data_IF_336664524378
#
_entry.id   IF_336664524378
#
_cell.length_a   1.000
_cell.length_b   1.000
_cell.length_c   1.000
_cell.angle_alpha   90.00
_cell.angle_beta   90.00
_cell.angle_gamma   90.00
#
_symmetry.space_group_name_H-M   'P 1'
#
loop_
_entity.id
_entity.type
_entity.pdbx_description
1 polymer ?
#
# COMPACT_ATOMS: atom_id res chain seq x y z
N UNK A 1 95.80 12.09 3.38
CA UNK A 1 94.64 11.79 5.00
C UNK A 1 93.54 12.11 4.26
N UNK A 2 92.57 10.98 3.83
CA UNK A 2 92.57 9.31 3.29
C UNK A 2 91.35 9.06 2.79
N UNK A 3 91.35 8.97 1.39
CA UNK A 3 91.23 7.76 0.55
C UNK A 3 89.49 7.73 0.78
N UNK A 4 89.00 7.29 -0.46
CA UNK A 4 89.21 6.59 -1.65
C UNK A 4 87.40 6.95 -2.52
N UNK A 5 87.31 6.81 -3.64
CA UNK A 5 88.24 6.31 -5.13
C UNK A 5 87.25 6.51 -6.46
N UNK A 6 87.85 6.38 -7.43
CA UNK A 6 87.48 7.28 -8.46
C UNK A 6 86.39 6.32 -9.45
N UNK A 7 85.54 7.04 -10.25
CA UNK A 7 84.81 7.02 -11.40
C UNK A 7 84.13 5.81 -11.46
N UNK A 8 82.57 5.94 -12.43
CA UNK A 8 82.71 6.02 -13.69
C UNK A 8 81.60 6.20 -14.10
N UNK A 9 81.27 7.14 -15.37
CA UNK A 9 79.99 7.54 -16.41
C UNK A 9 79.90 5.59 -16.95
N UNK A 10 78.13 5.86 -17.15
CA UNK A 10 78.09 5.96 -18.66
C UNK A 10 76.78 6.55 -18.76
N UNK A 11 76.22 6.89 -19.59
CA UNK A 11 75.00 7.82 -20.31
C UNK A 11 73.87 6.27 -20.42
N UNK A 12 72.36 6.61 -20.48
CA UNK A 12 71.71 5.99 -21.17
C UNK A 12 70.00 6.74 -21.08
N UNK A 13 69.95 6.95 -21.99
CA UNK A 13 68.34 7.75 -22.43
C UNK A 13 67.06 7.30 -21.73
N UNK A 14 66.51 7.19 -20.92
CA UNK A 14 64.85 6.78 -21.31
C UNK A 14 63.78 7.67 -21.29
N UNK A 15 62.77 8.00 -22.06
CA UNK A 15 61.77 8.81 -23.01
C UNK A 15 61.03 8.38 -21.57
N UNK A 16 60.51 9.77 -21.28
CA UNK A 16 59.34 9.94 -20.20
C UNK A 16 57.82 9.74 -20.68
N UNK A 17 57.33 8.84 -21.11
CA UNK A 17 55.97 8.66 -21.51
C UNK A 17 55.17 8.76 -20.28
N UNK A 18 54.29 9.95 -20.14
CA UNK A 18 53.53 10.39 -19.51
C UNK A 18 51.81 9.18 -20.04
N UNK A 19 51.83 8.02 -19.25
CA UNK A 19 50.82 6.97 -18.78
C UNK A 19 49.40 7.91 -18.81
N UNK A 20 48.98 8.46 -19.67
CA UNK A 20 47.08 9.01 -19.29
C UNK A 20 46.63 8.05 -18.65
N UNK A 21 45.98 7.92 -17.27
CA UNK A 21 44.98 7.12 -17.22
C UNK A 21 44.06 7.77 -17.48
N UNK A 22 43.02 7.00 -17.84
CA UNK A 22 41.74 7.54 -18.15
C UNK A 22 40.86 7.94 -16.76
N UNK A 23 40.63 9.33 -17.26
CA UNK A 23 39.25 10.12 -16.42
C UNK A 23 37.97 9.35 -16.45
N UNK A 24 37.90 9.39 -15.00
CA UNK A 24 36.41 8.97 -14.84
C UNK A 24 35.49 7.73 -15.67
N UNK A 25 35.69 6.39 -15.97
CA UNK A 25 34.09 6.01 -15.88
C UNK A 25 33.35 6.56 -15.21
N UNK A 26 31.77 7.19 -15.40
CA UNK A 26 30.91 7.43 -15.04
C UNK A 26 30.36 6.12 -14.74
N UNK A 27 29.23 5.90 -13.73
CA UNK A 27 28.79 4.91 -13.00
C UNK A 27 27.42 4.57 -14.83
N UNK A 28 27.78 3.35 -14.88
CA UNK A 28 26.53 2.91 -15.55
C UNK A 28 26.12 2.73 -14.31
N UNK A 29 24.51 3.62 -14.45
CA UNK A 29 22.87 3.56 -13.91
C UNK A 29 22.17 2.24 -14.61
N UNK A 30 22.88 0.99 -14.40
CA UNK A 30 22.22 0.56 -14.76
C UNK A 30 20.67 0.68 -14.28
N UNK A 31 19.81 0.98 -15.04
CA UNK A 31 18.52 1.60 -14.84
C UNK A 31 17.42 -0.11 -15.10
N UNK A 32 17.44 -0.48 -14.46
CA UNK A 32 16.64 -1.85 -14.29
C UNK A 32 15.13 -1.23 -14.84
N UNK A 33 14.58 -1.51 -15.64
CA UNK A 33 12.90 -1.37 -15.99
C UNK A 33 12.41 -0.93 -14.53
N UNK A 34 11.48 -0.29 -14.65
CA UNK A 34 10.31 0.27 -13.51
C UNK A 34 9.64 -0.73 -13.01
N UNK A 35 9.97 -1.56 -12.16
CA UNK A 35 8.83 -2.31 -11.02
C UNK A 35 7.38 -2.19 -11.55
N UNK A 36 6.45 -3.37 -12.20
CA UNK A 36 5.06 -2.56 -12.39
C UNK A 36 4.53 -3.07 -11.30
N UNK A 37 3.73 -2.35 -10.58
CA UNK A 37 2.83 -2.94 -9.86
C UNK A 37 1.62 -2.33 -9.74
N UNK A 38 0.36 -3.33 -9.86
CA UNK A 38 -0.92 -3.35 -9.50
C UNK A 38 -1.69 -2.86 -8.46
N UNK A 39 -1.59 -2.19 -7.68
CA UNK A 39 -2.26 -1.87 -6.50
C UNK A 39 -4.19 -2.47 -6.70
N UNK A 40 -4.32 -3.16 -5.65
CA UNK A 40 -6.03 -3.22 -6.08
C UNK A 40 -6.95 -3.68 -5.55
N UNK A 41 -7.93 -2.38 -5.18
CA UNK A 41 -9.08 -2.23 -4.55
C UNK A 41 -10.86 -2.34 -4.97
N UNK A 42 -10.86 -3.71 -5.22
CA UNK A 42 -11.83 -3.68 -6.38
C UNK A 42 -13.27 -2.93 -5.62
N UNK A 43 -13.62 -2.70 -4.58
CA UNK A 43 -14.86 -2.03 -3.94
C UNK A 43 -14.87 -0.91 -3.74
N UNK A 44 -12.93 -0.26 -3.51
CA UNK A 44 -12.76 1.08 -3.65
C UNK A 44 -12.94 1.75 -1.82
N UNK A 45 -12.52 0.26 -1.36
CA UNK A 45 -13.24 0.78 0.49
C UNK A 45 -12.06 1.34 1.08
N UNK A 46 -11.07 1.87 0.26
CA UNK A 46 -9.85 3.19 1.00
C UNK A 46 -9.33 4.00 -0.13
N UNK A 47 -9.89 4.82 -0.36
CA UNK A 47 -9.75 5.59 -1.50
C UNK A 47 -8.38 6.42 -1.36
N UNK A 48 -8.26 7.21 -0.19
CA UNK A 48 -7.38 7.90 0.26
C UNK A 48 -6.19 7.39 0.47
N UNK A 49 -5.94 6.37 0.98
CA UNK A 49 -5.24 5.40 1.83
C UNK A 49 -4.40 4.90 0.09
N UNK A 50 -5.52 4.22 -0.75
CA UNK A 50 -4.73 3.44 -2.01
C UNK A 50 -3.76 4.61 -2.68
N UNK A 51 -4.20 5.55 -2.69
CA UNK A 51 -3.68 6.76 -3.88
C UNK A 51 -2.94 6.74 -3.26
N UNK A 52 -2.57 7.39 -1.73
CA UNK A 52 -1.51 7.80 -1.34
C UNK A 52 -0.26 7.46 -1.68
N UNK A 53 -0.78 5.55 -1.20
CA UNK A 53 0.06 4.33 -1.10
C UNK A 53 0.76 4.80 -2.65
N UNK A 54 -0.38 4.71 -4.08
CA UNK A 54 0.09 4.62 -5.20
C UNK A 54 0.78 5.66 -5.65
N UNK A 55 0.82 6.75 -5.25
CA UNK A 55 1.95 7.77 -5.05
C UNK A 55 3.36 7.49 -4.72
N UNK A 56 2.90 7.22 -3.32
CA UNK A 56 4.27 7.23 -2.67
C UNK A 56 5.01 5.67 -3.83
N UNK A 57 4.48 4.66 -3.74
CA UNK A 57 5.35 3.63 -5.09
C UNK A 57 5.75 4.08 -6.21
N UNK A 58 5.14 5.40 -6.99
CA UNK A 58 5.31 6.19 -8.19
C UNK A 58 6.68 6.47 -7.55
N UNK A 59 6.71 7.69 -6.53
CA UNK A 59 7.70 8.35 -6.36
C UNK A 59 8.98 7.45 -6.56
N UNK A 60 8.75 6.38 -5.86
CA UNK A 60 10.27 5.31 -4.88
C UNK A 60 10.32 4.70 -6.73
N UNK A 61 9.87 5.30 -7.99
CA UNK A 61 10.55 4.68 -9.28
C UNK A 61 9.60 3.11 -9.72
N UNK A 62 8.28 2.77 -9.01
CA UNK A 62 7.62 2.11 -9.39
C UNK A 62 6.50 2.65 -10.70
N UNK A 63 5.65 1.55 -11.65
CA UNK A 63 5.23 1.92 -12.38
C UNK A 63 3.84 1.64 -11.65
N UNK A 64 2.95 2.79 -11.07
CA UNK A 64 1.61 1.99 -10.93
C UNK A 64 0.30 2.56 -11.30
N UNK A 65 -0.34 1.22 -11.61
CA UNK A 65 -1.86 1.23 -11.56
C UNK A 65 -2.68 0.62 -10.75
N UNK A 66 -3.71 1.40 -10.10
CA UNK A 66 -4.51 1.54 -8.79
C UNK A 66 -5.97 0.96 -10.11
N UNK A 67 -6.14 -0.28 -10.09
CA UNK A 67 -7.42 -0.92 -9.90
C UNK A 67 -8.14 -1.12 -9.00
N UNK A 68 -9.29 -0.36 -9.60
CA UNK A 68 -10.88 -0.30 -8.50
C UNK A 68 -12.36 0.15 -9.04
N UNK A 69 -12.71 0.26 -8.59
CA UNK A 69 -14.47 0.70 -8.63
C UNK A 69 -14.35 2.51 -8.54
N UNK A 70 -15.27 3.03 -9.17
CA UNK A 70 -15.73 4.12 -8.73
C UNK A 70 -16.63 4.61 -7.78
N UNK A 71 -15.76 5.89 -6.92
CA UNK A 71 -16.41 5.58 -5.65
C UNK A 71 -17.09 6.89 -5.91
N UNK A 72 -18.51 6.72 -5.02
CA UNK A 72 -19.32 7.58 -5.39
C UNK A 72 -20.02 8.05 -3.75
N UNK A 73 -19.40 8.04 -2.69
CA UNK A 73 -19.53 8.19 -1.04
C UNK A 73 -19.18 9.56 -1.14
N UNK A 74 -18.19 10.62 -2.16
CA UNK A 74 -17.38 11.73 -1.47
C UNK A 74 -16.27 11.95 -2.54
N UNK A 75 -15.47 12.71 -1.96
CA UNK A 75 -14.30 13.32 -2.78
C UNK A 75 -12.89 12.02 -2.58
N UNK A 76 -12.33 12.35 -3.92
CA UNK A 76 -11.72 11.05 -4.38
C UNK A 76 -10.25 12.13 -4.75
N UNK A 77 -9.36 11.55 -3.68
CA UNK A 77 -7.99 12.60 -4.21
C UNK A 77 -7.36 11.97 -5.69
N UNK A 78 -6.81 13.39 -6.58
CA UNK A 78 -6.76 13.19 -7.79
C UNK A 78 -5.44 12.37 -8.05
N UNK A 79 -5.60 11.67 -9.16
CA UNK A 79 -4.28 10.62 -9.37
C UNK A 79 -2.71 11.25 -10.13
N UNK A 80 -1.72 11.14 -8.93
CA UNK A 80 -0.73 11.88 -9.34
C UNK A 80 0.70 11.09 -9.42
N UNK A 81 1.13 11.27 -11.00
CA UNK A 81 2.26 9.75 -10.97
C UNK A 81 1.61 8.15 -11.08
N UNK A 82 0.69 8.35 -11.25
CA UNK A 82 0.25 6.41 -11.59
C UNK A 82 -1.43 6.35 -12.07
N UNK A 83 -1.68 5.48 -12.72
CA UNK A 83 -2.74 5.04 -13.45
C UNK A 83 -3.65 4.87 -12.75
N UNK A 84 -5.14 5.05 -13.09
CA UNK A 84 -5.77 4.90 -12.81
C UNK A 84 -7.04 3.48 -13.49
N UNK A 85 -7.39 2.11 -12.91
CA UNK A 85 -8.47 1.75 -13.75
C UNK A 85 -9.58 0.96 -13.05
N UNK A 86 -10.70 2.16 -13.47
CA UNK A 86 -12.26 2.03 -12.75
C UNK A 86 -13.02 0.26 -13.36
N UNK A 87 -12.12 -0.81 -13.38
CA UNK A 87 -12.76 -2.22 -14.00
C UNK A 87 -13.86 -2.63 -13.29
N UNK A 88 -13.75 -2.76 -12.03
CA UNK A 88 -14.76 -3.32 -11.15
C UNK A 88 -15.81 -2.33 -11.33
N UNK A 89 -16.77 -3.46 -10.84
CA UNK A 89 -18.53 -3.48 -10.93
C UNK A 89 -18.63 -1.72 -11.78
N UNK A 90 -18.62 -1.97 -12.91
CA UNK A 90 -18.57 -0.66 -13.61
C UNK A 90 -20.73 -0.50 -13.87
N UNK A 91 -21.23 -1.50 -13.40
CA UNK A 91 -22.60 -1.34 -13.55
C UNK A 91 -23.12 -1.03 -11.79
N UNK A 92 -23.73 -0.30 -11.56
CA UNK A 92 -23.88 -0.29 -10.31
C UNK A 92 -25.13 0.69 -10.53
N UNK A 93 -26.50 0.24 -10.55
CA UNK A 93 -27.87 1.28 -10.94
C UNK A 93 -27.79 1.54 -9.01
N UNK A 94 -28.99 2.23 -9.50
CA UNK A 94 -29.62 3.06 -7.70
C UNK A 94 -28.55 3.91 -7.23
N UNK A 95 -29.19 3.94 -6.30
CA UNK A 95 -28.27 5.23 -5.35
C UNK A 95 -27.53 4.10 -4.46
N UNK A 96 -26.29 4.95 -3.65
CA UNK A 96 -25.11 4.08 -2.27
C UNK A 96 -26.07 3.55 -1.59
N UNK A 97 -25.84 2.18 -1.10
CA UNK A 97 -26.30 1.27 0.10
C UNK A 97 -27.40 0.35 -0.66
N UNK A 98 -28.31 0.87 -2.03
CA UNK A 98 -29.43 0.15 -2.21
C UNK A 98 -28.88 -1.04 -2.73
N UNK A 99 -30.07 -1.93 -2.61
CA UNK A 99 -30.17 -3.49 -2.60
C UNK A 99 -29.75 -3.93 -4.01
N UNK A 100 -30.53 -2.91 -5.55
CA UNK A 100 -30.36 -3.23 -6.75
C UNK A 100 -29.03 -3.04 -6.67
N UNK A 101 -28.00 -1.61 -6.52
CA UNK A 101 -26.30 -1.90 -6.53
C UNK A 101 -25.37 -3.00 -5.89
N UNK A 102 -26.22 -3.28 -4.62
CA UNK A 102 -25.87 -4.32 -3.90
C UNK A 102 -25.56 -5.60 -4.71
N UNK A 103 -26.63 -6.29 -5.63
CA UNK A 103 -27.11 -7.46 -6.08
C UNK A 103 -26.75 -7.43 -7.77
N UNK A 104 -26.21 -5.92 -8.10
CA UNK A 104 -25.85 -6.11 -9.25
C UNK A 104 -23.50 -6.07 -9.08
N UNK A 105 -23.04 -5.42 -7.99
CA UNK A 105 -22.03 -5.28 -7.53
C UNK A 105 -21.49 -7.25 -7.14
N UNK A 106 -22.73 -8.06 -6.74
CA UNK A 106 -22.23 -9.37 -6.59
C UNK A 106 -22.53 -10.01 -7.34
N UNK A 107 -23.28 -9.67 -8.64
CA UNK A 107 -23.54 -10.50 -9.84
C UNK A 107 -21.98 -10.22 -10.89
N UNK A 108 -21.44 -9.05 -10.42
CA UNK A 108 -20.39 -8.93 -11.29
C UNK A 108 -18.58 -8.94 -10.78
N UNK A 109 -19.10 -9.49 -9.38
CA UNK A 109 -17.61 -9.88 -8.88
C UNK A 109 -16.85 -10.82 -9.38
N UNK A 110 -17.57 -11.66 -9.49
CA UNK A 110 -16.69 -13.18 -9.84
C UNK A 110 -16.06 -13.16 -10.97
N UNK A 111 -16.60 -12.37 -12.42
CA UNK A 111 -16.08 -12.15 -13.91
C UNK A 111 -14.82 -11.07 -13.65
N UNK A 112 -15.47 -10.08 -12.88
CA UNK A 112 -14.31 -8.76 -12.84
C UNK A 112 -13.25 -9.77 -12.00
N UNK A 113 -13.29 -10.38 -11.06
CA UNK A 113 -12.04 -10.94 -10.52
C UNK A 113 -11.45 -11.90 -11.50
N UNK A 114 -12.13 -12.54 -12.28
CA UNK A 114 -11.65 -13.62 -13.29
C UNK A 114 -11.07 -12.64 -14.58
N UNK A 115 -11.88 -11.10 -14.60
CA UNK A 115 -10.82 -11.00 -15.51
C UNK A 115 -9.85 -10.39 -15.21
N UNK A 116 -9.52 -9.79 -14.04
CA UNK A 116 -8.26 -9.07 -13.62
C UNK A 116 -7.29 -10.09 -13.52
N UNK A 117 -7.66 -11.53 -13.11
CA UNK A 117 -6.71 -12.55 -12.68
C UNK A 117 -5.93 -12.83 -14.11
N UNK A 118 -6.67 -12.43 -15.07
CA UNK A 118 -5.58 -12.26 -16.75
C UNK A 118 -5.17 -11.41 -16.70
N UNK A 119 -5.34 -10.29 -16.31
CA UNK A 119 -4.91 -8.85 -16.54
C UNK A 119 -3.62 -8.82 -15.68
N UNK A 120 -3.68 -9.56 -14.66
CA UNK A 120 -2.56 -9.34 -13.61
C UNK A 120 -1.37 -10.23 -14.06
N UNK A 121 -1.07 -10.51 -15.49
CA UNK A 121 0.23 -11.07 -16.23
C UNK A 121 0.67 -9.61 -16.88
N UNK A 122 0.39 -8.62 -16.59
CA UNK A 122 1.22 -7.05 -16.93
C UNK A 122 1.95 -6.38 -15.87
N UNK A 123 1.38 -7.01 -14.85
CA UNK A 123 2.09 -6.40 -13.29
C UNK A 123 3.30 -7.31 -12.52
N UNK A 124 4.60 -6.67 -12.34
CA UNK A 124 5.45 -7.54 -11.75
C UNK A 124 5.45 -7.81 -10.49
N UNK A 125 4.09 -7.50 -9.53
CA UNK A 125 3.80 -7.51 -8.44
C UNK A 125 2.39 -6.92 -8.27
N UNK A 126 1.47 -7.67 -7.86
CA UNK A 126 0.01 -7.92 -7.14
C UNK A 126 -0.29 -7.02 -6.32
N UNK A 127 -0.21 -5.90 -5.43
CA UNK A 127 -1.15 -5.73 -4.07
C UNK A 127 -2.36 -5.62 -4.26
N UNK A 128 -2.87 -6.56 -2.90
CA UNK A 128 -4.40 -6.28 -2.89
C UNK A 128 -4.52 -5.45 -1.74
N UNK A 129 -5.19 -4.41 -1.35
CA UNK A 129 -5.45 -3.60 -0.67
C UNK A 129 -7.04 -4.38 0.50
N UNK A 130 -7.91 -5.01 -0.55
CA UNK A 130 -8.72 -5.58 0.25
C UNK A 130 -9.44 -6.45 -0.95
N UNK A 131 -9.82 -7.34 -0.06
CA UNK A 131 -10.55 -8.49 -0.79
C UNK A 131 -11.94 -8.29 -0.38
N UNK A 132 -13.02 -8.63 -1.23
CA UNK A 132 -14.31 -8.01 -0.98
C UNK A 132 -15.23 -8.71 -0.54
N UNK A 133 -14.65 -10.15 -0.96
CA UNK A 133 -15.30 -10.98 -1.12
C UNK A 133 -14.45 -12.92 -0.44
N UNK A 134 -13.49 -11.84 0.30
CA UNK A 134 -12.78 -13.48 0.73
C UNK A 134 -12.96 -14.45 0.94
N UNK A 135 -13.83 -15.52 1.41
CA UNK A 135 -13.90 -16.83 1.11
C UNK A 135 -13.75 -17.12 -0.56
N UNK A 136 -14.61 -15.86 -1.53
CA UNK A 136 -14.37 -16.44 -2.57
C UNK A 136 -13.03 -15.98 -3.14
N UNK A 137 -12.40 -14.70 -2.95
CA UNK A 137 -11.01 -14.07 -3.13
C UNK A 137 -9.82 -14.85 -3.39
N UNK A 138 -9.67 -15.23 -2.61
CA UNK A 138 -8.96 -16.19 -2.03
C UNK A 138 -8.61 -17.52 -3.10
N UNK A 139 -9.58 -17.95 -3.72
CA UNK A 139 -9.48 -18.93 -5.27
C UNK A 139 -9.30 -17.97 -6.39
N UNK A 140 -10.09 -16.91 -6.36
CA UNK A 140 -9.59 -16.25 -7.29
C UNK A 140 -8.22 -15.33 -7.70
N UNK A 141 -7.64 -15.22 -6.61
CA UNK A 141 -6.23 -14.91 -6.88
C UNK A 141 -5.63 -14.71 -8.20
N UNK A 142 -4.83 -13.81 -8.94
CA UNK A 142 -3.53 -14.08 -9.64
C UNK A 142 -2.59 -15.10 -9.36
N UNK A 143 -2.33 -16.52 -10.22
CA UNK A 143 -1.57 -17.26 -9.47
C UNK A 143 0.24 -17.32 -10.31
N UNK A 144 -0.06 -16.47 -11.36
CA UNK A 144 0.57 -16.19 -12.80
C UNK A 144 2.04 -14.89 -12.03
N UNK A 145 1.42 -14.18 -10.43
CA UNK A 145 2.85 -13.20 -10.37
C UNK A 145 2.55 -13.00 -8.79
N UNK A 146 3.79 -12.98 -7.97
CA UNK A 146 3.58 -12.34 -6.66
C UNK A 146 2.75 -11.59 -6.13
N UNK A 147 1.57 -12.20 -5.44
CA UNK A 147 0.77 -11.57 -4.55
C UNK A 147 1.08 -10.91 -3.12
N UNK A 148 0.88 -9.90 -2.65
CA UNK A 148 1.21 -9.02 -1.42
C UNK A 148 -0.14 -8.38 -0.72
N UNK A 149 -1.08 -8.91 0.34
CA UNK A 149 -2.25 -8.21 0.41
C UNK A 149 -1.86 -7.17 1.79
N UNK A 150 -2.38 -6.44 1.75
CA UNK A 150 -2.28 -5.36 3.26
C UNK A 150 -3.84 -6.22 3.95
N UNK A 151 -3.41 -6.62 5.42
CA UNK A 151 -4.36 -6.89 6.06
C UNK A 151 -4.75 -5.69 6.96
N UNK A 152 -5.73 -5.00 6.15
CA UNK A 152 -6.57 -3.48 7.37
C UNK A 152 -7.13 -4.05 8.43
N UNK A 153 -7.73 -4.97 8.46
CA UNK A 153 -8.32 -5.96 9.50
C UNK A 153 -7.56 -7.10 9.62
N UNK A 154 -6.46 -7.39 11.09
CA UNK A 154 -5.59 -8.65 10.70
C UNK A 154 -6.29 -9.76 11.45
N UNK A 155 -7.25 -9.74 12.33
CA UNK A 155 -8.22 -11.06 12.46
C UNK A 155 -9.78 -10.11 12.83
N UNK A 156 -10.69 -11.07 12.75
CA UNK A 156 -11.90 -10.46 13.09
C UNK A 156 -12.13 -10.58 14.45
N UNK A 157 -12.70 -9.75 14.94
CA UNK A 157 -12.98 -9.10 16.61
C UNK A 157 -13.95 -10.88 17.42
N UNK A 158 -14.86 -10.49 16.03
CA UNK A 158 -15.62 -11.94 16.49
C UNK A 158 -15.75 -13.30 15.37
N UNK A 159 -14.72 -14.08 15.55
CA UNK A 159 -14.52 -15.17 14.64
C UNK A 159 -15.59 -15.93 14.25
N UNK A 160 -16.29 -16.35 13.18
CA UNK A 160 -17.22 -17.40 13.26
C UNK A 160 -16.60 -18.98 13.46
N UNK A 161 -17.47 -19.61 13.45
CA UNK A 161 -16.34 -21.16 13.38
C UNK A 161 -15.83 -21.37 11.92
N UNK A 162 -14.43 -21.61 12.05
CA UNK A 162 -13.50 -21.67 10.86
C UNK A 162 -13.11 -20.72 10.42
N UNK A 163 -13.63 -19.83 10.34
CA UNK A 163 -13.24 -17.93 9.67
C UNK A 163 -11.84 -18.02 10.00
N UNK A 164 -11.28 -18.49 11.70
CA UNK A 164 -9.42 -18.02 11.56
C UNK A 164 -8.79 -19.08 10.63
N UNK A 165 -9.51 -20.22 10.41
CA UNK A 165 -8.26 -21.06 9.69
C UNK A 165 -8.56 -20.84 7.98
N UNK A 166 -10.11 -20.23 7.53
CA UNK A 166 -9.93 -19.55 6.15
C UNK A 166 -8.73 -19.04 6.34
N UNK A 167 -8.58 -17.70 7.38
CA UNK A 167 -7.73 -16.35 7.16
C UNK A 167 -6.36 -16.52 7.20
N UNK A 168 -6.39 -17.58 8.02
CA UNK A 168 -4.74 -18.47 7.95
C UNK A 168 -4.18 -18.85 6.40
N UNK A 169 -5.32 -19.67 6.27
CA UNK A 169 -5.15 -20.29 4.42
C UNK A 169 -4.86 -19.20 3.74
N UNK A 170 -5.70 -18.01 3.64
CA UNK A 170 -5.08 -17.08 2.67
C UNK A 170 -4.14 -16.24 2.68
N UNK A 171 -3.49 -16.27 4.21
CA UNK A 171 -2.07 -15.72 4.47
C UNK A 171 -1.34 -16.55 3.71
N UNK A 172 -1.44 -17.73 4.07
CA UNK A 172 -0.27 -18.50 3.43
C UNK A 172 -0.13 -18.75 1.57
N UNK A 173 -1.60 -18.26 1.15
CA UNK A 173 -1.36 -17.98 -0.17
C UNK A 173 -0.73 -16.99 -1.36
N UNK A 174 -0.48 -15.92 -0.03
CA UNK A 174 -0.38 -14.71 -0.46
C UNK A 174 1.70 -14.69 0.01
N UNK A 175 2.50 -14.32 -1.02
CA UNK A 175 3.82 -13.72 -1.20
C UNK A 175 3.95 -13.23 0.41
N UNK A 176 3.38 -12.03 0.68
CA UNK A 176 3.75 -11.59 1.62
C UNK A 176 2.20 -10.97 2.28
N UNK A 177 2.61 -10.60 3.69
CA UNK A 177 1.28 -9.35 4.15
C UNK A 177 1.56 -8.39 4.84
N UNK A 178 1.36 -7.28 4.51
CA UNK A 178 1.67 -5.98 5.15
C UNK A 178 0.53 -5.97 6.33
N UNK A 179 0.88 -5.48 7.46
CA UNK A 179 0.12 -5.34 8.16
C UNK A 179 0.70 -3.35 9.17
N UNK A 180 -0.18 -2.62 9.41
CA UNK A 180 0.03 -1.02 9.89
C UNK A 180 0.58 -0.97 11.34
N UNK A 181 0.53 -1.88 12.23
CA UNK A 181 1.31 -2.15 13.11
C UNK A 181 1.81 -3.36 14.06
N UNK A 182 3.06 -2.92 14.89
CA UNK A 182 3.63 -3.91 15.48
C UNK A 182 2.72 -5.12 16.54
N UNK A 183 1.50 -4.26 16.91
CA UNK A 183 0.31 -5.17 17.43
C UNK A 183 -0.15 -5.88 16.30
N UNK A 184 -0.37 -5.67 14.93
CA UNK A 184 -1.25 -6.70 14.02
C UNK A 184 -0.29 -7.25 13.55
N UNK A 185 1.44 -7.26 13.30
CA UNK A 185 2.53 -8.64 13.12
C UNK A 185 2.18 -9.68 14.26
N UNK A 186 2.07 -9.13 15.56
CA UNK A 186 2.01 -9.82 16.67
C UNK A 186 1.26 -10.78 16.82
N UNK A 187 -0.37 -10.67 16.50
CA UNK A 187 -1.40 -11.26 15.98
C UNK A 187 -1.50 -11.82 14.97
N UNK A 188 -0.97 -11.82 13.89
CA UNK A 188 -0.61 -12.51 12.71
C UNK A 188 0.08 -14.09 13.24
N UNK A 189 1.55 -13.76 13.57
CA UNK A 189 2.49 -14.28 13.96
C UNK A 189 1.82 -15.28 15.24
N UNK A 190 1.90 -15.02 16.46
CA UNK A 190 1.19 -15.92 17.51
C UNK A 190 -0.21 -16.21 17.98
N UNK A 191 -0.88 -15.71 17.27
CA UNK A 191 -2.51 -15.91 17.48
C UNK A 191 -2.36 -16.81 16.45
N UNK A 192 -2.27 -17.03 14.82
CA UNK A 192 -3.19 -17.18 14.07
C UNK A 192 -1.92 -18.21 13.06
N UNK A 193 -0.37 -17.53 13.73
CA UNK A 193 0.27 -18.91 12.91
C UNK A 193 0.94 -18.89 11.74
N UNK A 194 1.30 -17.45 11.06
CA UNK A 194 1.57 -16.61 9.81
C UNK A 194 2.97 -16.69 9.96
N UNK A 195 3.88 -17.42 8.98
CA UNK A 195 5.08 -17.26 9.15
C UNK A 195 5.82 -15.85 9.02
N UNK A 196 6.36 -15.35 10.01
CA UNK A 196 6.64 -14.05 10.00
C UNK A 196 7.75 -13.71 9.28
N UNK A 197 8.23 -14.91 8.67
CA UNK A 197 9.07 -13.84 7.64
C UNK A 197 8.40 -13.64 6.19
N UNK A 198 6.95 -13.56 6.62
CA UNK A 198 6.05 -13.03 5.74
C UNK A 198 4.98 -11.93 5.66
N UNK A 199 5.31 -11.53 7.35
CA UNK A 199 4.34 -10.48 8.27
C UNK A 199 5.02 -9.28 7.93
N UNK A 200 4.87 -8.26 7.16
CA UNK A 200 5.92 -7.19 7.63
C UNK A 200 4.79 -6.26 7.54
N UNK A 201 5.66 -4.91 8.76
CA UNK A 201 5.05 -3.94 9.31
C UNK A 201 5.13 -2.92 8.34
N UNK A 202 4.41 -2.10 7.79
CA UNK A 202 4.32 -1.03 7.27
C UNK A 202 3.51 0.44 7.81
N UNK A 203 3.46 0.79 8.62
CA UNK A 203 3.09 1.96 9.19
C UNK A 203 1.99 3.03 8.57
N UNK A 204 1.09 3.21 9.19
CA UNK A 204 -0.35 3.47 8.03
C UNK A 204 0.16 5.16 7.60
N UNK A 205 0.29 5.81 6.74
CA UNK A 205 0.78 6.71 6.70
C UNK A 205 -0.26 7.97 7.11
N UNK A 206 0.26 9.26 7.84
CA UNK A 206 -0.85 10.19 8.15
C UNK A 206 -1.15 10.76 6.77
N UNK A 207 -2.55 11.40 6.83
CA UNK A 207 -3.17 12.45 6.10
C UNK A 207 -2.65 13.21 6.34
N UNK A 208 -1.20 13.59 5.78
CA UNK A 208 -0.82 15.69 5.85
C UNK A 208 -1.53 16.00 5.12
N UNK A 209 -2.15 15.42 3.98
CA UNK A 209 -2.57 16.40 2.42
C UNK A 209 -3.96 16.86 3.28
N UNK A 210 -4.11 16.51 4.47
CA UNK A 210 -5.30 17.28 5.16
C UNK A 210 -4.98 18.66 6.44
N UNK A 211 -3.66 18.45 6.24
CA UNK A 211 -3.56 19.68 7.56
C UNK A 211 -3.48 21.09 6.73
N UNK A 212 -3.10 21.57 6.10
CA UNK A 212 -3.22 22.83 5.09
C UNK A 212 -5.25 23.01 5.51
N UNK A 213 -6.43 22.74 5.44
CA UNK A 213 -7.13 22.89 5.37
C UNK A 213 -8.35 23.36 6.58
N UNK A 214 -8.45 24.22 6.62
CA UNK A 214 -9.14 25.09 7.25
C UNK A 214 -10.01 24.54 8.01
N UNK A 215 -10.35 24.47 9.18
CA UNK A 215 -11.45 23.63 9.98
C UNK A 215 -12.95 24.60 10.26
N UNK A 216 -13.79 24.39 9.73
CA UNK A 216 -15.25 25.03 9.57
C UNK A 216 -16.11 24.39 10.63
N UNK A 217 -17.11 24.42 11.03
CA UNK A 217 -18.10 23.58 11.38
C UNK A 217 -18.95 23.48 10.41
N UNK A 218 -19.73 21.94 10.18
CA UNK A 218 -20.77 22.29 9.04
C UNK A 218 -21.99 23.21 9.29
N UNK A 219 -22.62 24.18 8.36
CA UNK A 219 -23.38 25.28 8.38
C UNK A 219 -24.95 24.42 9.30
N UNK A 220 -24.95 23.49 9.50
CA UNK A 220 -26.18 22.85 10.13
C UNK A 220 -25.84 23.21 11.55
N UNK A 221 -24.40 23.06 12.50
CA UNK A 221 -24.03 23.55 13.63
C UNK A 221 -24.49 25.21 13.84
N UNK A 222 -24.43 25.51 15.00
CA UNK A 222 -23.98 26.47 15.12
C UNK A 222 -22.94 27.28 15.34
N UNK A 223 -22.94 28.99 14.85
CA UNK A 223 -21.40 29.13 15.39
C UNK A 223 -21.63 29.49 16.35
N UNK A 224 -20.01 29.18 16.91
CA UNK A 224 -19.48 29.03 18.39
C UNK A 224 -17.64 29.27 18.34
N UNK A 225 -17.87 29.98 19.76
CA UNK A 225 -16.22 30.24 19.77
C UNK A 225 -15.51 29.32 20.89
N UNK A 226 -16.73 28.57 21.69
CA UNK A 226 -16.34 27.39 22.82
C UNK A 226 -15.94 26.40 21.83
N UNK A 227 -14.72 25.89 22.29
CA UNK A 227 -13.87 24.30 21.75
C UNK A 227 -15.14 23.30 21.53
N UNK A 228 -15.02 22.65 20.35
CA UNK A 228 -15.47 21.96 19.72
C UNK A 228 -14.67 20.22 19.96
N UNK A 229 -15.60 19.23 20.09
CA UNK A 229 -14.81 18.09 19.98
C UNK A 229 -15.92 17.09 18.94
N UNK A 230 -15.05 16.40 18.37
CA UNK A 230 -15.80 15.38 17.18
C UNK A 230 -15.17 13.98 17.99
N UNK A 231 -16.08 13.06 17.94
CA UNK A 231 -15.77 11.59 17.57
C UNK A 231 -16.18 10.79 16.08
N UNK A 232 -15.06 10.77 15.10
CA UNK A 232 -15.24 10.57 13.79
C UNK A 232 -15.50 9.08 13.86
N UNK A 233 -16.29 8.78 12.67
CA UNK A 233 -16.49 7.30 12.50
C UNK A 233 -18.38 6.56 12.49
N UNK A 234 -18.35 5.22 12.90
CA UNK A 234 -19.07 4.90 12.66
C UNK A 234 -19.67 4.62 14.44
N UNK A 235 -20.85 4.75 14.97
CA UNK A 235 -20.88 3.95 16.48
C UNK A 235 -21.36 2.81 16.39
N UNK A 236 -20.06 1.94 17.52
CA UNK A 236 -19.44 1.18 17.61
C UNK A 236 -19.07 1.08 18.98
N UNK A 237 -19.17 -0.09 19.19
CA UNK A 237 -18.79 -1.04 20.82
C UNK A 237 -17.07 -0.10 21.12
N UNK A 238 -16.89 -0.64 20.39
CA UNK A 238 -14.87 -0.45 20.85
C UNK A 238 -14.54 0.71 19.94
N UNK A 239 -15.73 1.75 19.78
CA UNK A 239 -15.15 3.15 19.16
C UNK A 239 -15.36 4.16 20.53
N UNK A 240 -15.17 3.60 21.34
CA UNK A 240 -15.29 4.55 22.69
C UNK A 240 -16.20 5.65 22.94
N UNK A 241 -17.68 5.32 22.62
CA UNK A 241 -18.14 5.95 22.66
C UNK A 241 -18.78 6.32 23.95
N UNK A 242 -18.80 5.13 25.05
CA UNK A 242 -19.31 5.17 26.28
C UNK A 242 -17.95 6.24 26.91
N UNK A 243 -16.66 5.75 26.94
CA UNK A 243 -15.33 6.55 27.30
C UNK A 243 -15.68 8.10 27.01
N UNK A 244 -16.00 8.54 25.95
CA UNK A 244 -16.50 10.36 25.64
C UNK A 244 -17.15 10.74 26.60
N UNK A 245 -18.42 9.88 26.73
CA UNK A 245 -19.35 10.27 27.50
C UNK A 245 -19.50 9.98 29.22
N UNK A 246 -18.16 9.54 29.86
CA UNK A 246 -17.74 9.35 30.62
C UNK A 246 -16.83 10.75 30.96
N UNK A 247 -15.78 11.12 30.06
CA UNK A 247 -15.27 11.94 30.25
C UNK A 247 -16.04 13.23 30.31
N UNK A 248 -17.16 13.35 28.73
CA UNK A 248 -17.85 14.59 28.79
C UNK A 248 -18.17 14.99 30.41
N UNK A 249 -18.75 13.90 31.04
CA UNK A 249 -19.68 14.58 32.60
C UNK A 249 -18.66 15.06 33.41
N UNK A 250 -17.60 15.06 33.32
CA UNK A 250 -16.81 15.90 33.85
C UNK A 250 -16.26 17.23 33.22
N UNK A 251 -16.10 17.50 32.40
CA UNK A 251 -16.17 19.51 31.32
C UNK A 251 -17.57 19.78 31.59
#
# INVERSE_FOLDING_TARGET
MTSDEQASRPQSSASSTRRRYPLHARPHRYCHPPVRVHLVDPSAFTPPYDRALAAALARAGAEVTLLTSRFDYGDVPPAVGFAVDERFYRFAPGRPGSRARFAAKLAQHVPDMVAYARAARAADVVHFQWLTVQPVDAHLLPRSRPVVLTAHDVLPREPRPGQLRAQRRLYEHVRAVVVHSEHGRRRLVEELGVDAARVHVVHHGAFTHLAPLEPRLPPELPATDAPVVLLPGLLRTYKGLDVLLEAWRGI
#
